data_IF_506468496959
#
_entry.id   IF_506468496959
#
_cell.length_a   1.000
_cell.length_b   1.000
_cell.length_c   1.000
_cell.angle_alpha   90.00
_cell.angle_beta   90.00
_cell.angle_gamma   90.00
#
_symmetry.space_group_name_H-M   'P 1'
#
loop_
_entity.id
_entity.type
_entity.pdbx_description
1 polymer ?
#
# COMPACT_ATOMS: atom_id res chain seq x y z
N UNK A 1 35.84 35.59 46.03
CA UNK A 1 36.59 34.88 45.09
C UNK A 1 34.73 33.83 45.24
N UNK A 2 33.60 33.97 45.72
CA UNK A 2 32.76 32.91 45.72
C UNK A 2 31.91 33.46 44.49
N UNK A 3 32.17 34.48 43.81
CA UNK A 3 31.57 34.59 42.66
C UNK A 3 31.79 33.47 41.19
N UNK A 4 33.11 33.64 41.73
CA UNK A 4 33.37 32.87 39.80
C UNK A 4 33.42 31.27 39.85
N UNK A 5 33.30 30.80 41.38
CA UNK A 5 32.85 29.33 41.32
C UNK A 5 31.71 28.80 40.60
N UNK A 6 30.65 30.11 41.49
CA UNK A 6 29.18 29.95 40.87
C UNK A 6 28.99 30.03 39.34
N UNK A 7 29.50 31.28 38.93
CA UNK A 7 29.91 31.32 37.41
C UNK A 7 30.25 30.52 36.68
N UNK A 8 31.21 29.54 37.40
CA UNK A 8 31.84 28.25 36.63
C UNK A 8 30.91 27.36 36.38
N UNK A 9 30.23 27.11 37.48
CA UNK A 9 29.27 25.81 37.54
C UNK A 9 28.24 26.22 37.23
N UNK A 10 28.04 27.45 36.59
CA UNK A 10 26.19 27.55 35.92
C UNK A 10 27.11 27.81 34.21
N UNK A 11 28.16 28.11 34.04
CA UNK A 11 28.66 28.04 32.91
C UNK A 11 29.42 26.61 32.29
N UNK A 12 29.70 25.59 32.98
CA UNK A 12 29.69 23.71 32.84
C UNK A 12 28.26 23.32 32.39
N UNK A 13 27.09 23.73 33.02
CA UNK A 13 25.66 23.51 32.80
C UNK A 13 25.28 24.04 31.57
N UNK A 14 25.42 25.32 30.81
CA UNK A 14 25.37 25.57 30.03
C UNK A 14 25.91 24.91 28.70
N UNK A 15 27.33 24.44 29.17
CA UNK A 15 28.13 23.97 27.76
C UNK A 15 27.77 22.14 28.12
N UNK A 16 27.58 21.89 28.79
CA UNK A 16 26.74 20.55 28.76
C UNK A 16 25.61 20.80 27.96
N UNK A 17 24.64 21.37 28.19
CA UNK A 17 23.15 21.54 27.51
C UNK A 17 23.51 21.99 25.55
N UNK A 18 24.02 22.87 25.70
CA UNK A 18 24.73 22.99 24.07
C UNK A 18 25.29 21.70 23.40
N UNK A 19 25.99 21.03 24.27
CA UNK A 19 27.17 19.85 23.42
C UNK A 19 25.54 18.84 23.13
N UNK A 20 24.61 18.33 23.89
CA UNK A 20 23.49 17.53 23.74
C UNK A 20 22.59 18.03 23.01
N UNK A 21 22.48 19.23 22.73
CA UNK A 21 21.48 19.69 21.99
C UNK A 21 22.15 20.20 20.64
N UNK A 22 23.76 20.10 20.11
CA UNK A 22 23.97 19.84 19.02
C UNK A 22 24.17 18.47 18.64
N UNK A 23 24.09 17.49 19.45
CA UNK A 23 23.96 16.20 19.04
C UNK A 23 22.43 16.10 18.72
N UNK A 24 21.43 16.21 19.49
CA UNK A 24 20.14 16.54 19.31
C UNK A 24 19.71 17.26 17.66
N UNK A 25 20.46 18.36 17.29
CA UNK A 25 20.13 18.54 15.92
C UNK A 25 20.84 17.85 14.40
N UNK A 26 21.91 17.11 14.98
CA UNK A 26 22.60 16.13 14.17
C UNK A 26 21.98 14.84 13.84
N UNK A 27 21.33 14.34 15.17
CA UNK A 27 20.62 13.32 15.13
C UNK A 27 19.26 13.27 14.12
N UNK A 28 18.45 14.55 14.36
CA UNK A 28 17.67 15.14 13.54
C UNK A 28 17.84 14.86 11.51
N UNK A 29 18.78 16.15 11.82
CA UNK A 29 19.60 15.78 10.17
C UNK A 29 19.89 14.63 9.70
N UNK A 30 20.62 13.59 10.45
CA UNK A 30 20.31 12.20 9.71
C UNK A 30 19.32 11.42 9.25
N UNK A 31 18.29 11.14 10.33
CA UNK A 31 16.88 11.00 10.25
C UNK A 31 15.90 11.50 8.93
N UNK A 32 16.20 13.30 8.87
CA UNK A 32 15.69 13.28 7.55
C UNK A 32 16.57 13.00 6.33
N UNK A 33 17.74 13.15 6.45
CA UNK A 33 18.84 12.57 5.08
C UNK A 33 17.83 11.00 4.82
N UNK A 34 18.11 10.38 5.59
CA UNK A 34 17.36 9.12 5.58
C UNK A 34 16.08 8.85 4.92
N UNK A 35 15.19 9.60 5.53
CA UNK A 35 13.65 9.86 4.94
C UNK A 35 14.03 10.75 3.10
N UNK A 36 14.77 11.60 2.95
CA UNK A 36 14.92 12.25 1.93
C UNK A 36 15.89 10.81 1.01
N UNK A 37 16.26 10.09 1.40
CA UNK A 37 17.24 8.88 0.73
C UNK A 37 16.47 7.93 0.04
N UNK A 38 15.30 7.60 0.96
CA UNK A 38 14.49 6.91 0.83
C UNK A 38 13.07 7.08 -0.11
N UNK A 39 13.03 8.46 -0.08
CA UNK A 39 12.01 9.42 -1.13
C UNK A 39 12.87 9.14 -2.43
N UNK A 40 14.09 9.65 -2.45
CA UNK A 40 14.80 9.31 -3.51
C UNK A 40 14.79 8.28 -4.48
N UNK A 41 14.94 7.06 -3.88
CA UNK A 41 15.33 5.60 -4.45
C UNK A 41 13.81 5.57 -4.64
N UNK A 42 12.65 5.84 -4.10
CA UNK A 42 11.38 5.77 -4.79
C UNK A 42 11.12 6.11 -6.26
N UNK A 43 11.64 7.36 -6.58
CA UNK A 43 11.77 8.22 -8.10
C UNK A 43 12.58 7.53 -8.89
N UNK A 44 13.88 6.51 -8.74
CA UNK A 44 15.18 6.42 -9.82
C UNK A 44 14.66 4.80 -10.54
N UNK A 45 14.01 4.38 -10.38
CA UNK A 45 13.96 2.62 -10.65
C UNK A 45 13.55 2.51 -11.87
N UNK A 46 13.87 3.16 -12.89
CA UNK A 46 13.39 2.62 -14.68
C UNK A 46 14.12 0.84 -14.62
N UNK A 47 12.98 0.62 -14.87
CA UNK A 47 12.17 -0.92 -15.90
C UNK A 47 13.26 -2.16 -16.08
N UNK A 48 12.68 -3.57 -15.79
CA UNK A 48 12.82 -4.49 -16.31
C UNK A 48 11.90 -5.54 -16.42
N UNK A 49 11.63 -6.21 -17.61
CA UNK A 49 10.39 -6.57 -17.59
C UNK A 49 10.75 -8.15 -17.77
N UNK A 50 10.15 -9.01 -16.48
CA UNK A 50 10.22 -10.41 -16.93
C UNK A 50 8.63 -11.01 -16.27
N UNK A 51 8.00 -11.60 -17.44
CA UNK A 51 7.58 -12.90 -17.23
C UNK A 51 5.88 -12.68 -16.45
N UNK A 52 4.56 -13.13 -17.30
CA UNK A 52 3.43 -14.02 -16.88
C UNK A 52 2.53 -13.05 -16.08
N UNK A 53 2.72 -11.79 -15.67
CA UNK A 53 2.13 -10.62 -15.04
C UNK A 53 2.02 -9.24 -15.84
N UNK A 54 1.25 -8.89 -16.38
CA UNK A 54 1.26 -7.32 -16.78
C UNK A 54 1.50 -6.14 -15.96
N UNK A 55 2.65 -6.75 -14.95
CA UNK A 55 3.16 -5.39 -13.83
C UNK A 55 4.50 -5.68 -13.72
N UNK A 56 4.69 -4.59 -13.87
CA UNK A 56 6.41 -4.60 -13.69
C UNK A 56 6.81 -4.46 -11.95
N UNK A 57 6.95 -5.85 -12.07
CA UNK A 57 7.85 -6.45 -11.13
C UNK A 57 8.89 -5.91 -10.89
N UNK A 58 9.85 -4.97 -10.40
CA UNK A 58 11.22 -4.76 -10.54
C UNK A 58 11.60 -5.79 -9.76
N UNK A 59 12.27 -6.69 -10.33
CA UNK A 59 12.30 -7.79 -10.00
C UNK A 59 13.95 -8.11 -8.85
N UNK A 60 14.57 -6.95 -8.34
CA UNK A 60 15.61 -6.75 -7.91
C UNK A 60 15.74 -5.51 -6.77
N UNK A 61 14.46 -4.61 -6.25
CA UNK A 61 14.88 -3.85 -5.20
C UNK A 61 13.93 -3.72 -3.81
N UNK A 62 13.12 -4.34 -3.73
CA UNK A 62 12.59 -4.28 -2.10
C UNK A 62 11.57 -5.17 -1.88
N UNK A 63 12.25 -6.84 -2.35
CA UNK A 63 11.85 -8.10 -1.27
C UNK A 63 11.93 -7.78 0.02
N UNK A 64 11.29 -7.46 0.89
CA UNK A 64 11.54 -7.50 2.30
C UNK A 64 10.28 -8.12 2.79
N UNK A 65 10.51 -9.15 4.18
CA UNK A 65 9.47 -9.34 5.10
C UNK A 65 8.89 -8.50 5.64
N UNK A 66 7.85 -8.33 5.85
CA UNK A 66 6.87 -7.04 6.29
C UNK A 66 5.61 -7.80 7.80
N UNK A 67 5.65 -7.53 8.55
CA UNK A 67 4.36 -7.70 9.43
C UNK A 67 3.30 -6.85 9.31
N UNK A 68 1.93 -7.43 10.13
CA UNK A 68 0.71 -6.94 10.27
C UNK A 68 0.72 -5.20 10.39
N UNK A 69 1.83 -4.47 11.07
CA UNK A 69 2.31 -3.22 11.52
C UNK A 69 2.41 -2.74 10.30
N UNK A 70 3.30 -3.14 9.11
CA UNK A 70 3.66 -2.33 7.75
C UNK A 70 1.94 -2.73 7.26
N UNK A 71 1.68 -3.78 6.98
CA UNK A 71 0.59 -3.91 6.27
C UNK A 71 -0.62 -3.13 6.70
N UNK A 72 -0.88 -2.82 7.91
CA UNK A 72 -2.45 -2.06 8.12
C UNK A 72 -2.50 -1.07 7.70
N UNK A 73 -1.28 -0.18 8.10
CA UNK A 73 -0.93 0.96 7.62
C UNK A 73 -1.07 1.06 6.14
N UNK A 74 -0.84 0.53 5.37
CA UNK A 74 -0.27 0.86 4.57
C UNK A 74 -1.76 0.60 3.57
N UNK A 75 -2.98 -0.30 3.80
CA UNK A 75 -4.43 -0.94 3.60
C UNK A 75 -4.96 0.34 4.19
N UNK A 76 -4.98 1.07 5.04
CA UNK A 76 -5.95 2.12 5.76
C UNK A 76 -5.38 3.31 5.00
N UNK A 77 -4.44 3.30 3.58
CA UNK A 77 -4.29 4.70 2.61
C UNK A 77 -4.30 4.04 1.38
N UNK A 78 -4.57 3.03 1.38
CA UNK A 78 -5.17 2.69 -0.37
C UNK A 78 -5.86 3.52 -1.13
N UNK A 79 -7.02 4.18 -0.72
CA UNK A 79 -7.67 5.39 -1.38
C UNK A 79 -7.54 6.63 -1.58
N UNK A 80 -6.58 6.90 -0.54
CA UNK A 80 -6.13 8.36 0.05
C UNK A 80 -4.93 8.33 -1.11
N UNK A 81 -3.58 7.17 -1.05
CA UNK A 81 -2.35 7.68 -1.87
C UNK A 81 -2.97 6.84 -3.25
N UNK A 82 -4.38 6.58 -3.50
CA UNK A 82 -4.16 5.78 -5.45
C UNK A 82 -3.24 4.71 -5.65
N UNK A 83 -2.85 4.08 -4.72
CA UNK A 83 -2.16 2.97 -5.21
C UNK A 83 -3.43 1.53 -4.96
N UNK A 84 -2.43 0.06 -5.99
CA UNK A 84 -3.37 -0.89 -5.75
C UNK A 84 -2.57 -2.02 -4.77
N UNK A 85 -3.39 -2.59 -3.80
CA UNK A 85 -2.37 -3.53 -3.49
C UNK A 85 -3.36 -5.27 -3.47
N UNK A 86 -2.39 -5.84 -3.77
CA UNK A 86 -2.55 -6.98 -4.08
C UNK A 86 -1.95 -8.04 -2.90
N UNK A 87 -2.97 -9.09 -2.30
CA UNK A 87 -2.55 -10.11 -1.81
C UNK A 87 -2.82 -11.39 -2.17
N UNK A 88 -1.43 -12.37 -2.56
CA UNK A 88 -1.09 -13.41 -3.14
C UNK A 88 -1.05 -14.37 -2.23
N UNK A 89 -1.42 -15.78 -2.29
CA UNK A 89 -1.38 -17.31 -0.99
C UNK A 89 -2.61 -16.80 -0.10
N UNK A 90 -3.21 -15.74 -0.09
CA UNK A 90 -4.59 -15.75 0.69
C UNK A 90 -5.48 -16.81 0.73
N UNK A 91 -6.02 -17.63 1.57
CA UNK A 91 -6.67 -18.65 1.30
C UNK A 91 -8.30 -17.88 0.79
N UNK A 92 -8.77 -17.35 1.66
CA UNK A 92 -10.09 -16.44 1.03
C UNK A 92 -10.04 -15.10 0.18
N UNK A 93 -11.01 -15.18 -0.17
CA UNK A 93 -11.00 -13.51 -0.96
C UNK A 93 -10.80 -12.42 0.46
N UNK A 94 -11.00 -11.22 0.08
CA UNK A 94 -10.92 -10.34 1.02
C UNK A 94 -12.09 -9.47 1.06
N UNK A 95 -12.96 -9.87 -0.18
CA UNK A 95 -14.37 -9.67 -0.10
C UNK A 95 -14.96 -10.44 -1.59
N UNK A 96 -16.02 -10.31 -1.97
CA UNK A 96 -16.70 -10.86 -3.19
C UNK A 96 -17.76 -9.80 -3.33
N UNK A 97 -17.80 -9.51 -5.10
CA UNK A 97 -18.65 -8.65 -5.12
C UNK A 97 -20.16 -9.64 -5.17
N UNK A 98 -20.88 -8.77 -4.95
CA UNK A 98 -22.47 -9.40 -4.57
C UNK A 98 -22.94 -9.92 -6.11
N UNK A 99 -23.02 -8.58 -7.45
CA UNK A 99 -23.23 -8.99 -8.75
C UNK A 99 -22.79 -9.99 -9.49
N UNK A 100 -21.15 -9.81 -9.52
CA UNK A 100 -20.31 -10.11 -10.82
C UNK A 100 -20.10 -11.55 -9.96
N UNK A 101 -20.36 -11.59 -8.03
CA UNK A 101 -19.65 -13.02 -8.23
C UNK A 101 -18.13 -13.15 -8.03
N UNK A 102 -17.27 -12.16 -8.26
CA UNK A 102 -16.36 -12.35 -8.34
C UNK A 102 -15.47 -12.12 -7.04
N UNK A 103 -14.64 -12.72 -7.04
CA UNK A 103 -13.63 -12.96 -6.05
C UNK A 103 -12.41 -11.89 -5.32
N UNK A 104 -12.29 -11.25 -4.63
CA UNK A 104 -11.44 -9.90 -5.10
C UNK A 104 -10.24 -10.33 -3.85
N UNK A 105 -9.12 -10.55 -4.25
CA UNK A 105 -7.91 -10.48 -3.69
C UNK A 105 -7.09 -9.10 -3.53
N UNK A 106 -7.43 -8.28 -4.14
CA UNK A 106 -6.94 -6.49 -3.91
C UNK A 106 -7.87 -5.66 -3.62
N UNK A 107 -6.94 -4.53 -2.99
CA UNK A 107 -7.72 -3.44 -2.96
C UNK A 107 -7.38 -2.39 -4.43
N UNK A 108 -8.20 -2.15 -4.95
CA UNK A 108 -7.76 -0.78 -6.01
C UNK A 108 -8.54 0.58 -6.08
N UNK A 109 -8.54 1.96 -5.88
CA UNK A 109 -9.38 2.61 -5.60
C UNK A 109 -10.04 2.84 -7.17
N UNK A 110 -9.57 2.19 -8.12
CA UNK A 110 -10.28 2.94 -9.32
C UNK A 110 -11.75 1.86 -9.53
N UNK A 111 -11.32 0.20 -9.65
CA UNK A 111 -12.39 -0.51 -9.10
C UNK A 111 -13.15 -0.61 -7.99
N UNK A 112 -12.57 0.11 -7.35
CA UNK A 112 -13.34 0.03 -5.83
C UNK A 112 -14.39 1.35 -5.66
N UNK A 113 -14.11 2.64 -6.54
CA UNK A 113 -14.38 3.51 -6.64
C UNK A 113 -16.58 3.24 -6.76
N UNK A 114 -16.74 2.37 -7.74
CA UNK A 114 -18.44 2.16 -7.85
C UNK A 114 -18.76 1.11 -6.45
N UNK A 115 -17.88 0.75 -5.84
CA UNK A 115 -18.40 -0.24 -4.73
C UNK A 115 -18.40 0.62 -3.32
N UNK A 116 -17.30 0.91 -2.77
CA UNK A 116 -16.84 1.74 -1.69
C UNK A 116 -17.38 2.97 -1.60
N UNK A 117 -17.76 3.75 -3.22
CA UNK A 117 -18.52 5.30 -2.82
C UNK A 117 -17.44 5.97 -3.05
N UNK A 118 -18.04 7.28 -3.05
CA UNK A 118 -17.07 8.48 -2.58
C UNK A 118 -17.11 9.08 -1.00
N UNK A 119 -16.22 9.94 -0.65
CA UNK A 119 -16.31 9.99 0.64
C UNK A 119 -15.54 9.45 1.91
N UNK A 120 -14.53 10.21 2.76
CA UNK A 120 -13.56 9.73 3.57
C UNK A 120 -14.45 8.32 5.05
N UNK A 121 -15.38 8.86 5.31
CA UNK A 121 -16.50 8.19 6.27
C UNK A 121 -16.45 6.62 5.43
N UNK A 122 -17.02 6.55 4.09
CA UNK A 122 -17.70 5.42 3.36
C UNK A 122 -16.48 4.59 3.09
N UNK A 123 -15.06 5.09 2.59
CA UNK A 123 -13.76 4.47 2.82
C UNK A 123 -13.51 4.08 3.88
N UNK A 124 -13.43 4.24 4.82
CA UNK A 124 -13.06 4.24 6.02
C UNK A 124 -13.89 2.87 6.79
N UNK A 125 -15.13 3.14 6.77
CA UNK A 125 -16.05 1.97 6.41
C UNK A 125 -16.08 0.90 6.15
N UNK A 126 -15.59 1.10 4.56
CA UNK A 126 -15.61 -0.46 3.48
C UNK A 126 -14.00 -1.05 4.05
N UNK A 127 -13.29 -0.15 4.34
CA UNK A 127 -11.69 -0.78 4.66
C UNK A 127 -11.97 -1.19 6.31
N UNK A 128 -12.76 -0.67 7.21
CA UNK A 128 -12.81 -1.59 8.62
C UNK A 128 -13.80 -2.65 8.34
N UNK A 129 -14.74 -2.66 7.50
CA UNK A 129 -15.24 -4.19 7.37
C UNK A 129 -14.22 -5.40 6.99
N UNK A 130 -13.82 -4.62 5.52
CA UNK A 130 -13.14 -5.52 4.87
C UNK A 130 -11.54 -6.09 6.03
N UNK A 131 -11.51 -4.75 6.16
CA UNK A 131 -9.72 -5.14 6.87
C UNK A 131 -10.09 -6.46 8.16
N UNK A 132 -11.01 -6.12 9.08
CA UNK A 132 -11.36 -6.41 10.66
C UNK A 132 -13.13 -7.12 10.69
N UNK A 133 -13.56 -7.02 9.36
CA UNK A 133 -14.94 -7.84 9.71
C UNK A 133 -16.27 -6.93 10.34
N UNK A 134 -15.66 -5.65 10.42
CA UNK A 134 -16.32 -4.90 11.56
C UNK A 134 -17.21 -3.91 10.41
N UNK A 135 -18.68 -4.01 10.58
CA UNK A 135 -19.84 -3.29 9.89
C UNK A 135 -20.72 -2.35 10.86
N UNK A 136 -20.76 -1.30 10.45
CA UNK A 136 -21.22 -0.08 11.20
C UNK A 136 -22.25 0.34 9.94
N UNK A 137 -23.61 0.85 10.69
CA UNK A 137 -24.11 1.56 9.94
C UNK A 137 -23.83 1.71 8.92
N UNK A 138 -22.54 2.81 8.33
CA UNK A 138 -22.41 3.41 6.89
C UNK A 138 -22.54 1.71 6.23
N UNK A 139 -21.66 0.43 6.68
CA UNK A 139 -21.81 -0.03 6.01
C UNK A 139 -22.86 -0.83 5.31
N UNK A 140 -23.91 -1.21 6.54
CA UNK A 140 -24.99 -1.87 6.05
C UNK A 140 -25.90 -0.83 5.19
N UNK A 141 -25.74 0.12 4.81
CA UNK A 141 -26.68 1.18 4.38
C UNK A 141 -25.86 1.18 2.60
N UNK A 142 -24.79 0.98 2.69
CA UNK A 142 -23.96 1.29 1.34
C UNK A 142 -23.34 0.34 0.82
N UNK A 143 -23.27 -0.94 1.64
CA UNK A 143 -22.14 -2.20 1.28
C UNK A 143 -22.65 -3.33 0.94
N UNK A 144 -23.74 -3.69 2.41
CA UNK A 144 -24.13 -4.94 2.50
C UNK A 144 -24.89 -5.84 1.00
N UNK A 145 -25.71 -4.80 0.69
CA UNK A 145 -26.16 -5.27 -0.94
C UNK A 145 -24.95 -5.61 -2.30
N UNK A 146 -24.00 -4.81 -2.24
CA UNK A 146 -22.56 -4.71 -3.42
C UNK A 146 -21.66 -5.81 -2.82
N UNK A 147 -21.08 -6.06 -1.88
CA UNK A 147 -20.10 -7.26 -1.54
C UNK A 147 -20.54 -7.95 -0.32
N UNK A 148 -19.72 -9.24 -0.71
CA UNK A 148 -20.16 -10.35 0.45
C UNK A 148 -18.84 -10.32 1.08
N UNK A 149 -18.45 -10.33 3.09
CA UNK A 149 -17.29 -10.46 3.47
C UNK A 149 -17.73 -12.11 3.60
N UNK A 150 -16.05 -12.55 3.55
CA UNK A 150 -15.71 -14.00 3.84
C UNK A 150 -16.10 -14.16 5.33
N UNK A 151 -16.05 -15.33 5.89
CA UNK A 151 -15.73 -15.50 7.20
C UNK A 151 -14.81 -15.02 8.19
N UNK A 152 -13.60 -14.85 7.34
CA UNK A 152 -12.70 -14.80 7.96
C UNK A 152 -12.14 -12.92 7.34
N UNK A 153 -12.15 -12.49 8.51
CA UNK A 153 -11.38 -10.47 7.81
C UNK A 153 -9.76 -10.71 7.52
N UNK A 154 -9.44 -10.56 6.48
CA UNK A 154 -7.98 -9.87 5.80
C UNK A 154 -6.81 -9.98 7.06
N UNK A 155 -7.02 -9.22 7.94
CA UNK A 155 -6.37 -9.04 9.48
C UNK A 155 -6.03 -10.55 10.28
N UNK A 156 -7.62 -11.06 10.51
CA UNK A 156 -7.43 -12.61 10.94
C UNK A 156 -6.27 -13.95 10.03
N UNK A 157 -6.76 -13.10 8.63
CA UNK A 157 -6.16 -14.37 7.79
C UNK A 157 -4.67 -14.16 8.36
N UNK A 158 -4.07 -12.83 7.74
CA UNK A 158 -3.00 -12.71 7.91
C UNK A 158 -2.43 -12.74 9.24
N UNK A 159 -2.65 -12.89 10.33
CA UNK A 159 -2.72 -13.42 11.65
C UNK A 159 -2.85 -14.75 11.60
N UNK A 160 -3.33 -15.65 11.44
CA UNK A 160 -2.94 -16.87 11.44
C UNK A 160 -2.17 -17.49 10.08
N UNK A 161 -1.97 -16.70 9.61
CA UNK A 161 -0.81 -17.31 8.18
C UNK A 161 0.73 -17.29 9.31
N UNK A 162 0.52 -15.68 9.56
CA UNK A 162 2.26 -15.66 10.62
C UNK A 162 2.05 -16.62 11.60
N UNK A 163 1.15 -16.70 12.70
CA UNK A 163 0.91 -17.46 13.96
C UNK A 163 1.05 -19.21 13.43
N UNK A 164 0.88 -19.34 12.08
CA UNK A 164 1.13 -20.50 11.62
C UNK A 164 2.68 -20.95 10.84
N UNK A 165 3.37 -19.96 11.41
CA UNK A 165 4.76 -19.83 10.78
C UNK A 165 5.31 -19.68 9.23
N UNK A 166 3.98 -19.04 8.71
CA UNK A 166 3.89 -18.19 7.40
C UNK A 166 4.79 -16.96 7.68
N UNK A 167 5.54 -16.39 6.30
CA UNK A 167 5.90 -15.67 5.59
C UNK A 167 5.60 -14.38 4.88
N UNK A 168 5.57 -13.52 4.85
CA UNK A 168 4.76 -11.98 4.38
C UNK A 168 5.60 -11.45 3.50
N UNK A 169 5.78 -11.42 2.34
CA UNK A 169 6.70 -10.58 1.43
C UNK A 169 6.25 -9.21 0.78
N UNK A 170 6.71 -8.20 0.66
CA UNK A 170 6.25 -7.41 0.24
C UNK A 170 7.02 -7.15 -0.99
N UNK A 171 6.48 -6.81 -2.11
CA UNK A 171 6.80 -6.42 -3.60
C UNK A 171 6.34 -5.48 -4.01
N UNK A 172 6.96 -4.12 -4.07
CA UNK A 172 6.79 -3.02 -4.56
C UNK A 172 7.25 -3.01 -6.39
N UNK A 173 5.31 -2.93 -7.16
CA UNK A 173 5.08 -2.74 -8.57
C UNK A 173 5.00 -1.45 -9.12
N UNK A 174 5.21 -1.59 -10.09
CA UNK A 174 4.11 -0.46 -11.64
C UNK A 174 3.61 -0.87 -12.33
N UNK A 175 2.13 -0.54 -12.72
CA UNK A 175 1.67 -0.91 -13.74
C UNK A 175 1.40 0.49 -14.45
N UNK A 176 0.91 0.26 -15.89
CA UNK A 176 0.06 1.33 -16.56
C UNK A 176 -1.46 1.23 -16.94
N UNK A 177 -2.18 2.16 -16.13
CA UNK A 177 -3.72 2.32 -15.96
C UNK A 177 -4.41 1.26 -17.34
N UNK A 178 -4.16 1.91 -18.64
CA UNK A 178 -4.65 1.59 -19.78
C UNK A 178 -4.33 0.23 -19.94
N UNK A 179 -3.30 -0.67 -20.16
CA UNK A 179 -3.10 -2.17 -19.98
C UNK A 179 -3.71 -3.26 -19.49
N UNK A 180 -5.03 -2.69 -18.19
CA UNK A 180 -5.76 -3.34 -17.68
C UNK A 180 -7.66 -3.17 -18.29
N UNK A 181 -7.33 -2.34 -19.54
CA UNK A 181 -8.71 -2.35 -20.16
C UNK A 181 -9.27 -2.82 -21.44
N UNK A 182 -8.53 -3.17 -22.14
CA UNK A 182 -7.98 -4.27 -23.01
C UNK A 182 -8.58 -5.88 -22.62
N UNK A 183 -7.74 -6.47 -21.20
CA UNK A 183 -7.51 -7.78 -20.95
C UNK A 183 -9.32 -8.42 -20.73
N UNK A 184 -10.24 -6.77 -20.68
CA UNK A 184 -11.70 -7.35 -20.20
C UNK A 184 -12.34 -7.43 -21.49
N UNK A 185 -11.98 -7.95 -21.86
CA UNK A 185 -12.25 -8.09 -23.79
C UNK A 185 -11.85 -9.51 -24.44
N UNK A 186 -12.15 -10.96 -23.64
CA UNK A 186 -12.19 -12.23 -23.99
C UNK A 186 -13.42 -12.59 -23.92
N UNK A 187 -14.03 -13.07 -25.39
CA UNK A 187 -15.31 -13.37 -25.04
C UNK A 187 -15.73 -13.21 -26.72
N UNK A 188 -15.20 -14.22 -26.82
CA UNK A 188 -16.09 -14.89 -28.71
C UNK A 188 -14.76 -14.35 -29.99
N UNK A 189 -14.82 -15.21 -30.65
CA UNK A 189 -14.02 -14.70 -31.69
C UNK A 189 -14.41 -14.09 -32.79
N UNK A 190 -14.35 -13.16 -33.53
CA UNK A 190 -14.11 -13.21 -35.47
C UNK A 190 -13.10 -11.74 -35.44
N UNK A 191 -12.18 -12.57 -36.31
CA UNK A 191 -11.60 -11.50 -37.01
C UNK A 191 -12.07 -10.20 -37.43
N UNK A 192 -11.16 -8.94 -37.28
CA UNK A 192 -11.74 -7.64 -37.53
C UNK A 192 -10.46 -7.05 -37.17
N UNK A 193 -9.86 -6.58 -38.35
CA UNK A 193 -8.82 -5.06 -38.68
C UNK A 193 -8.62 -4.29 -37.98
N UNK A 194 -8.66 -3.45 -36.56
CA UNK A 194 -8.80 -2.10 -36.31
C UNK A 194 -7.14 -1.51 -35.37
N UNK A 195 -6.56 -1.36 -36.23
CA UNK A 195 -5.35 -0.26 -35.98
C UNK A 195 -4.96 -0.28 -34.16
N UNK A 196 -4.03 -0.75 -33.64
CA UNK A 196 -3.57 -0.92 -32.32
C UNK A 196 -2.93 0.62 -32.50
N UNK A 197 -3.59 1.90 -32.21
CA UNK A 197 -2.92 2.89 -31.97
C UNK A 197 -2.29 3.12 -30.28
N UNK A 198 -0.63 2.33 -31.04
CA UNK A 198 0.32 2.40 -29.59
C UNK A 198 0.60 3.51 -29.15
N UNK A 199 -0.63 4.34 -28.10
CA UNK A 199 -0.34 4.97 -27.11
C UNK A 199 1.12 5.15 -26.89
N UNK A 200 1.57 6.27 -26.79
CA UNK A 200 3.12 6.76 -26.32
C UNK A 200 3.09 6.40 -24.82
N UNK A 201 4.03 5.72 -24.01
CA UNK A 201 3.96 5.26 -22.21
C UNK A 201 3.69 6.54 -22.30
N UNK A 202 4.35 7.83 -22.79
CA UNK A 202 3.96 9.85 -21.63
C UNK A 202 2.58 9.63 -21.61
N UNK A 203 1.49 9.13 -22.55
CA UNK A 203 0.26 9.17 -21.89
C UNK A 203 -0.48 8.61 -21.43
N UNK A 204 0.06 7.11 -21.01
CA UNK A 204 -0.68 6.48 -20.07
C UNK A 204 -0.30 6.80 -18.54
N UNK A 205 -1.09 6.65 -17.55
CA UNK A 205 -1.39 6.96 -15.92
C UNK A 205 -0.61 5.64 -15.76
N UNK A 206 0.50 5.68 -14.40
CA UNK A 206 1.40 4.94 -14.08
C UNK A 206 0.69 5.19 -12.73
N UNK A 207 0.62 3.88 -12.26
CA UNK A 207 0.06 3.55 -11.00
C UNK A 207 0.98 2.70 -10.10
N UNK A 208 0.78 2.83 -8.70
CA UNK A 208 1.87 1.97 -7.99
C UNK A 208 1.07 0.84 -7.71
N UNK A 209 1.38 -0.58 -7.48
CA UNK A 209 1.15 -1.92 -6.95
C UNK A 209 1.84 -2.40 -5.51
N UNK A 210 1.45 -2.62 -4.75
CA UNK A 210 1.97 -3.04 -3.81
C UNK A 210 1.58 -4.73 -3.63
N UNK A 211 2.27 -5.65 -3.72
CA UNK A 211 1.78 -7.12 -3.51
C UNK A 211 2.64 -8.03 -2.00
N UNK A 212 1.18 -8.41 -1.37
CA UNK A 212 1.96 -8.66 -0.38
C UNK A 212 1.58 -10.55 -1.02
N UNK A 213 2.47 -11.05 -0.51
CA UNK A 213 3.08 -12.76 -0.95
C UNK A 213 3.03 -13.41 0.81
N UNK A 214 2.01 -14.21 0.75
CA UNK A 214 1.95 -15.58 1.71
C UNK A 214 2.81 -16.20 2.05
N UNK A 215 3.70 -16.63 2.27
CA UNK A 215 4.34 -18.05 1.74
C UNK A 215 4.59 -19.12 3.34
#
# INVERSE_FOLDING_TARGET
>A
MENAAEALKMAGGVLLFLIALSVSIISFSHVRQAADTILEYKDRETEYIDSDYYYQVGINESEREVGLETILPTVSRVYTENYKIIFEGLNNPIYTVTKSREERFCLDGEFDNDIKGSGTAKEQSFLQAVVYGQKDTIFNDNYANKIRLPGTSLYTQLKQALDGGKKIMEYGGRYYQDDEKTSSASGTGDNDNSNDEDEPETNKTRKRVITYRIL
#
